data_IF_658572347454
#
_entry.id   IF_658572347454
#
_cell.length_a   1.000
_cell.length_b   1.000
_cell.length_c   1.000
_cell.angle_alpha   90.00
_cell.angle_beta   90.00
_cell.angle_gamma   90.00
#
_symmetry.space_group_name_H-M   'P 1'
#
loop_
_entity.id
_entity.type
_entity.pdbx_description
1 polymer ?
#
# COMPACT_ATOMS: atom_id res chain seq x y z
N UNK A 1 -25.36 -6.64 22.86
CA UNK A 1 -25.70 -6.32 21.98
C UNK A 1 -24.96 -6.00 20.58
N UNK A 2 -25.83 -6.52 19.37
CA UNK A 2 -25.70 -7.19 18.67
C UNK A 2 -25.30 -5.83 17.27
N UNK A 3 -24.11 -5.66 17.00
CA UNK A 3 -24.07 -5.10 15.99
C UNK A 3 -23.67 -5.93 14.68
N UNK A 4 -24.93 -6.28 14.14
CA UNK A 4 -25.28 -7.04 12.99
C UNK A 4 -24.26 -6.35 11.58
N UNK A 5 -23.19 -7.49 11.33
CA UNK A 5 -22.49 -7.09 10.06
C UNK A 5 -23.61 -6.81 9.08
N UNK A 6 -23.77 -5.82 8.70
CA UNK A 6 -25.16 -5.70 7.27
C UNK A 6 -24.12 -5.46 6.38
N UNK A 7 -23.96 -6.60 5.53
CA UNK A 7 -23.70 -6.24 3.93
C UNK A 7 -24.31 -5.51 3.53
N UNK A 8 -22.73 -4.06 2.77
CA UNK A 8 -23.67 -2.84 2.55
C UNK A 8 -24.76 -3.19 1.33
N UNK A 9 -25.72 -2.79 1.28
CA UNK A 9 -27.01 -2.10 0.67
C UNK A 9 -26.28 -2.49 -0.92
N UNK A 10 -27.01 -2.64 -2.03
CA UNK A 10 -26.48 -2.74 -3.66
C UNK A 10 -26.41 -1.26 -4.01
N UNK A 11 -27.08 -0.35 -3.54
CA UNK A 11 -26.90 0.72 -3.88
C UNK A 11 -25.74 1.23 -2.77
N UNK A 12 -25.25 1.50 -1.63
CA UNK A 12 -24.08 1.39 -1.18
C UNK A 12 -23.05 0.79 -1.66
N UNK A 13 -22.84 -0.26 -2.05
CA UNK A 13 -22.07 -0.84 -2.71
C UNK A 13 -21.68 -0.20 -4.20
N UNK A 14 -22.27 0.09 -4.97
CA UNK A 14 -23.05 1.10 -6.26
C UNK A 14 -21.94 2.25 -5.73
N UNK A 15 -21.92 3.01 -4.73
CA UNK A 15 -21.28 4.24 -4.13
C UNK A 15 -20.24 4.08 -3.51
N UNK A 16 -19.65 3.21 -3.27
CA UNK A 16 -18.30 2.56 -2.07
C UNK A 16 -16.69 2.47 -3.48
N UNK A 17 -16.26 4.00 -3.49
CA UNK A 17 -15.21 3.64 -4.12
C UNK A 17 -14.07 2.81 -4.13
N UNK A 18 -14.12 1.74 -3.08
CA UNK A 18 -13.08 0.95 -2.72
C UNK A 18 -13.60 -0.25 -3.69
N UNK A 19 -12.64 -1.22 -4.16
CA UNK A 19 -13.01 -2.82 -5.00
C UNK A 19 -13.50 -3.20 -3.27
N UNK A 20 -14.02 -4.65 -4.03
CA UNK A 20 -14.11 -5.53 -2.82
C UNK A 20 -13.04 -6.34 -2.48
N UNK A 21 -12.74 -6.53 -1.13
CA UNK A 21 -11.53 -7.15 -0.73
C UNK A 21 -11.99 -8.33 -0.79
N UNK A 22 -11.57 -8.90 -1.73
CA UNK A 22 -11.10 -10.42 -2.41
C UNK A 22 -10.28 -10.43 -1.98
N UNK A 23 -9.76 -12.13 -2.37
CA UNK A 23 -8.44 -12.79 -2.55
C UNK A 23 -7.56 -11.71 -3.85
N UNK A 24 -8.09 -11.14 -4.79
CA UNK A 24 -7.41 -10.98 -5.99
C UNK A 24 -7.30 -9.35 -5.00
N UNK A 25 -7.75 -8.41 -4.45
CA UNK A 25 -7.90 -7.28 -4.14
C UNK A 25 -6.40 -7.74 -3.03
N UNK A 26 -6.28 -8.60 -2.41
CA UNK A 26 -4.82 -8.79 -1.45
C UNK A 26 -3.79 -9.26 -2.30
N UNK A 27 -4.23 -9.66 -3.52
CA UNK A 27 -2.79 -10.24 -4.73
C UNK A 27 -2.20 -8.74 -5.58
N UNK A 28 -3.23 -8.36 -5.78
CA UNK A 28 -2.73 -7.07 -6.60
C UNK A 28 -2.07 -5.84 -5.21
N UNK A 29 -2.80 -5.72 -4.62
CA UNK A 29 -2.25 -4.72 -3.66
C UNK A 29 -0.89 -5.33 -3.12
N UNK A 30 -0.32 -6.66 -2.74
CA UNK A 30 0.98 -7.15 -2.64
C UNK A 30 2.19 -6.97 -3.50
N UNK A 31 1.73 -7.26 -4.89
CA UNK A 31 1.98 -7.06 -6.30
C UNK A 31 2.49 -5.65 -6.72
N UNK A 32 1.50 -4.29 -6.30
CA UNK A 32 2.14 -3.06 -6.42
C UNK A 32 2.47 -2.63 -5.01
N UNK A 33 2.64 -3.28 -3.83
CA UNK A 33 3.84 -2.78 -2.52
C UNK A 33 5.05 -2.97 -3.41
N UNK A 34 5.09 -4.23 -4.29
CA UNK A 34 6.53 -4.52 -4.49
C UNK A 34 6.79 -3.92 -5.48
N UNK A 35 6.27 -3.95 -6.55
CA UNK A 35 6.49 -2.53 -7.74
C UNK A 35 7.02 -1.41 -6.85
N UNK A 36 5.85 -0.60 -6.46
CA UNK A 36 6.62 0.57 -5.57
C UNK A 36 7.67 1.07 -5.44
N UNK A 37 8.40 0.01 -4.91
CA UNK A 37 9.76 -0.54 -4.06
C UNK A 37 10.52 -0.33 -5.37
N UNK A 38 10.85 -1.47 -6.12
CA UNK A 38 11.62 -1.18 -7.04
C UNK A 38 11.60 -0.47 -8.43
N UNK A 39 10.16 0.50 -8.23
CA UNK A 39 10.36 1.08 -9.67
C UNK A 39 10.95 2.64 -9.21
N UNK A 40 10.53 2.66 -7.65
CA UNK A 40 11.48 4.32 -6.92
C UNK A 40 12.94 3.28 -7.01
N UNK A 41 13.50 2.66 -6.84
CA UNK A 41 15.08 2.23 -6.87
C UNK A 41 15.34 2.34 -8.56
N UNK A 42 14.52 2.02 -9.94
CA UNK A 42 15.14 1.85 -10.82
C UNK A 42 14.43 3.84 -11.16
N UNK A 43 13.75 4.50 -11.04
CA UNK A 43 14.10 5.77 -11.49
C UNK A 43 15.18 6.26 -10.80
N UNK A 44 15.44 6.24 -9.76
CA UNK A 44 16.62 7.11 -9.09
C UNK A 44 17.87 6.31 -9.58
N UNK A 45 17.89 5.39 -9.07
CA UNK A 45 19.67 4.89 -9.37
C UNK A 45 19.57 4.21 -10.80
N UNK A 46 19.00 3.29 -11.39
CA UNK A 46 19.09 3.01 -13.05
C UNK A 46 18.98 4.38 -13.79
N UNK A 47 18.11 4.98 -14.03
CA UNK A 47 17.25 5.60 -15.08
C UNK A 47 18.64 6.91 -14.55
N UNK A 48 19.31 7.44 -13.60
CA UNK A 48 19.81 8.55 -12.93
C UNK A 48 19.45 9.95 -12.64
N UNK A 49 17.79 9.62 -12.83
CA UNK A 49 17.46 10.64 -12.42
C UNK A 49 17.27 12.00 -11.68
N UNK A 50 17.60 10.52 -10.32
CA UNK A 50 17.77 10.85 -9.34
C UNK A 50 16.50 11.48 -7.89
N UNK A 51 17.07 11.13 -6.72
CA UNK A 51 15.94 10.74 -5.76
C UNK A 51 14.59 12.22 -6.08
N UNK A 52 15.46 13.75 -5.58
CA UNK A 52 14.73 14.51 -5.94
C UNK A 52 13.92 14.93 -7.69
N UNK A 53 14.20 14.66 -8.51
CA UNK A 53 13.53 14.76 -9.28
C UNK A 53 12.55 13.49 -10.15
N UNK A 54 12.93 12.48 -9.29
CA UNK A 54 11.98 11.50 -9.14
C UNK A 54 10.56 11.71 -8.78
N UNK A 55 10.83 12.13 -7.28
CA UNK A 55 9.65 12.47 -6.11
C UNK A 55 8.72 13.56 -6.66
N UNK A 56 9.42 14.17 -7.69
CA UNK A 56 8.67 15.71 -7.79
C UNK A 56 7.76 15.03 -9.02
N UNK A 57 8.53 14.20 -10.01
CA UNK A 57 7.85 13.89 -11.53
C UNK A 57 6.44 12.24 -10.57
N UNK A 58 6.99 11.72 -9.76
CA UNK A 58 5.85 10.97 -9.08
C UNK A 58 5.01 11.20 -8.55
N UNK A 59 5.19 12.36 -7.57
CA UNK A 59 4.41 13.04 -6.91
C UNK A 59 3.29 13.74 -7.94
N UNK A 60 3.82 14.44 -8.79
CA UNK A 60 3.00 15.11 -9.85
C UNK A 60 2.21 14.57 -10.18
N UNK A 61 2.12 13.35 -10.87
CA UNK A 61 1.41 11.63 -11.44
C UNK A 61 0.47 11.60 -10.17
N UNK A 62 0.77 11.30 -9.08
CA UNK A 62 0.51 10.80 -8.26
C UNK A 62 -0.83 12.05 -7.72
N UNK A 63 -0.61 13.33 -7.53
CA UNK A 63 -1.86 14.15 -7.83
C UNK A 63 -2.84 14.31 -8.92
N UNK A 64 -2.62 14.13 -10.24
CA UNK A 64 -3.05 14.08 -10.91
C UNK A 64 -3.99 12.84 -11.00
N UNK A 65 -3.74 11.44 -11.02
CA UNK A 65 -4.70 10.47 -10.89
C UNK A 65 -5.54 10.66 -9.67
N UNK A 66 -5.11 11.15 -8.01
CA UNK A 66 -5.77 11.19 -7.15
C UNK A 66 -6.46 12.26 -7.59
N UNK A 67 -6.70 13.44 -7.57
CA UNK A 67 -7.33 14.37 -8.41
C UNK A 67 -8.92 13.81 -8.86
N UNK A 68 -8.61 13.13 -10.17
CA UNK A 68 -9.07 12.05 -11.02
C UNK A 68 -10.36 11.18 -10.26
N UNK A 69 -9.35 10.31 -9.60
CA UNK A 69 -9.86 9.62 -8.64
C UNK A 69 -11.36 10.19 -7.33
N UNK A 70 -11.34 11.28 -7.18
CA UNK A 70 -11.69 11.97 -5.97
C UNK A 70 -13.04 12.03 -6.68
N UNK A 71 -12.57 13.24 -8.29
CA UNK A 71 -13.74 13.71 -9.13
C UNK A 71 -14.45 12.00 -9.45
N UNK A 72 -14.13 11.42 -9.74
CA UNK A 72 -14.55 10.28 -10.04
C UNK A 72 -15.92 9.93 -9.07
N UNK A 73 -17.32 9.84 -9.48
CA UNK A 73 -18.33 9.14 -8.73
C UNK A 73 -18.83 8.12 -8.46
N UNK A 74 -18.23 7.17 -9.27
CA UNK A 74 -17.86 5.76 -9.12
C UNK A 74 -16.91 5.07 -9.47
N UNK A 75 -16.93 3.86 -8.51
CA UNK A 75 -15.76 3.21 -8.35
C UNK A 75 -14.86 2.36 -9.86
N UNK A 76 -14.10 3.01 -10.69
CA UNK A 76 -13.22 2.70 -11.12
C UNK A 76 -11.95 2.07 -10.97
N UNK A 77 -12.04 0.74 -10.95
CA UNK A 77 -10.89 -0.18 -11.11
C UNK A 77 -9.58 0.16 -11.36
N UNK A 78 -9.43 0.29 -12.91
CA UNK A 78 -8.26 0.86 -13.33
C UNK A 78 -7.89 2.18 -12.52
N UNK A 79 -8.40 3.54 -12.61
CA UNK A 79 -7.93 4.23 -11.53
C UNK A 79 -8.09 4.37 -10.41
N UNK A 80 -8.41 3.32 -9.39
CA UNK A 80 -8.31 2.89 -7.93
C UNK A 80 -6.72 2.32 -7.93
N UNK A 81 -6.39 1.46 -9.01
CA UNK A 81 -5.19 0.32 -9.05
C UNK A 81 -4.11 1.45 -9.04
N UNK A 82 -4.64 2.27 -10.75
CA UNK A 82 -3.28 3.23 -10.89
C UNK A 82 -2.59 4.23 -9.36
N UNK A 83 -3.74 4.50 -8.90
CA UNK A 83 -3.62 5.28 -7.70
C UNK A 83 -3.06 4.66 -6.62
N UNK A 84 -3.17 3.43 -6.87
CA UNK A 84 -2.72 2.16 -5.57
C UNK A 84 -1.14 2.20 -6.05
N UNK A 85 -0.62 2.19 -7.46
CA UNK A 85 0.73 1.52 -7.82
C UNK A 85 1.15 3.57 -7.69
N UNK A 86 0.73 4.18 -7.83
CA UNK A 86 1.37 5.61 -7.96
C UNK A 86 1.81 5.96 -6.27
N UNK A 87 1.00 5.73 -5.91
CA UNK A 87 0.98 6.27 -4.10
C UNK A 87 2.21 4.92 -3.69
N UNK A 88 2.06 3.73 -3.91
CA UNK A 88 3.29 3.23 -3.53
C UNK A 88 4.41 3.44 -3.82
N UNK A 89 4.66 3.85 -5.23
CA UNK A 89 6.37 4.54 -5.00
C UNK A 89 6.05 5.86 -5.07
N UNK A 90 5.85 6.68 -4.80
CA UNK A 90 5.71 8.35 -3.75
C UNK A 90 5.37 7.92 -2.25
N UNK A 91 5.18 6.99 -1.61
CA UNK A 91 5.16 6.64 -0.34
C UNK A 91 7.08 5.74 0.01
N UNK A 92 7.29 5.17 -0.73
CA UNK A 92 8.85 4.79 -0.84
C UNK A 92 9.21 6.17 -1.10
N UNK A 93 9.62 6.98 -1.65
CA UNK A 93 10.10 8.19 -1.59
C UNK A 93 10.25 9.12 -0.74
N UNK A 94 9.03 8.96 -0.41
CA UNK A 94 9.09 10.19 1.30
C UNK A 94 10.08 9.45 2.00
N UNK A 95 9.93 8.57 2.33
CA UNK A 95 11.03 7.95 3.44
C UNK A 95 12.33 7.79 2.70
N UNK A 96 12.74 7.66 1.63
CA UNK A 96 13.83 7.82 1.50
C UNK A 96 14.13 9.47 1.17
N UNK A 97 13.42 10.23 0.98
CA UNK A 97 14.19 11.47 0.66
C UNK A 97 14.76 12.11 2.40
N UNK A 98 13.45 11.73 3.50
CA UNK A 98 13.51 11.71 4.43
C UNK A 98 15.02 10.85 4.93
N UNK A 99 15.69 10.01 4.74
CA UNK A 99 16.44 9.26 5.06
C UNK A 99 18.07 9.89 4.44
N UNK A 100 17.68 9.83 3.04
CA UNK A 100 18.90 9.87 2.26
C UNK A 100 18.94 11.46 1.54
N UNK A 101 18.47 12.20 1.56
CA UNK A 101 18.43 13.60 1.42
C UNK A 101 18.66 14.78 2.64
N UNK A 102 17.72 13.93 3.59
CA UNK A 102 17.73 14.61 4.92
C UNK A 102 18.16 14.35 6.13
N UNK A 103 19.06 13.18 6.36
CA UNK A 103 19.65 12.38 7.49
C UNK A 103 18.74 12.06 8.37
N UNK A 104 17.14 11.81 8.22
CA UNK A 104 16.34 11.13 9.60
C UNK A 104 16.91 10.25 9.42
N UNK A 105 17.10 9.43 10.93
CA UNK A 105 17.01 7.84 11.21
C UNK A 105 15.64 7.40 10.85
N UNK A 106 16.00 6.23 10.26
CA UNK A 106 14.59 5.21 10.18
C UNK A 106 14.00 4.87 11.67
N UNK A 107 14.96 4.56 12.96
CA UNK A 107 14.46 4.36 14.03
C UNK A 107 13.81 5.54 14.31
N UNK A 108 13.61 6.85 14.14
CA UNK A 108 13.18 8.24 14.60
C UNK A 108 11.80 8.13 13.34
N UNK A 109 12.05 7.98 12.33
CA UNK A 109 11.15 8.38 11.28
C UNK A 109 9.99 7.06 11.20
N UNK A 110 10.13 5.74 11.61
CA UNK A 110 9.34 4.97 11.77
C UNK A 110 8.38 5.10 12.77
N UNK A 111 8.64 5.55 14.29
CA UNK A 111 7.90 5.35 14.94
C UNK A 111 7.15 7.04 14.81
N UNK A 112 7.46 7.59 13.92
CA UNK A 112 6.76 9.04 14.02
C UNK A 112 5.72 9.27 12.52
N UNK A 113 6.26 8.09 11.74
CA UNK A 113 4.85 7.64 10.53
C UNK A 113 3.74 6.66 11.63
N UNK A 114 4.21 6.13 12.37
CA UNK A 114 2.70 5.18 12.86
C UNK A 114 2.64 6.08 14.15
N UNK A 115 2.98 7.15 14.35
CA UNK A 115 2.25 8.32 15.24
C UNK A 115 0.94 8.81 14.19
N UNK A 116 1.48 9.19 13.42
CA UNK A 116 0.86 10.09 12.42
C UNK A 116 -0.09 9.54 11.80
N UNK A 117 -0.05 8.00 11.53
CA UNK A 117 -0.77 6.69 10.80
C UNK A 117 -2.17 6.98 11.96
N UNK A 118 -1.80 6.88 13.35
CA UNK A 118 -2.37 6.76 14.31
C UNK A 118 -3.22 8.26 14.39
N UNK A 119 -3.01 9.13 14.32
CA UNK A 119 -3.58 10.52 14.35
C UNK A 119 -4.60 10.17 13.32
N UNK A 120 -4.18 9.80 12.28
CA UNK A 120 -5.17 10.38 10.49
C UNK A 120 -6.13 9.09 11.75
N UNK A 121 -6.08 8.01 11.48
CA UNK A 121 -7.11 6.93 11.95
C UNK A 121 -7.72 7.78 13.23
N UNK A 122 -7.12 7.98 14.47
CA UNK A 122 -8.05 9.05 15.57
C UNK A 122 -9.24 10.16 15.25
N UNK A 123 -8.22 11.06 13.85
CA UNK A 123 -9.17 12.07 13.82
C UNK A 123 -10.02 11.69 12.36
N UNK A 124 -10.18 10.93 11.71
CA UNK A 124 -11.20 10.39 10.96
C UNK A 124 -12.29 10.07 11.94
N UNK A 125 -11.88 8.83 12.62
CA UNK A 125 -13.15 8.50 13.63
C UNK A 125 -13.80 9.26 14.62
N UNK A 126 -12.97 10.59 14.53
CA UNK A 126 -13.73 11.67 15.50
C UNK A 126 -14.83 12.12 14.43
N UNK A 127 -14.52 12.51 13.55
CA UNK A 127 -15.31 13.05 12.31
C UNK A 127 -16.12 12.70 11.26
N UNK A 128 -16.05 10.98 11.28
CA UNK A 128 -16.60 10.25 10.34
C UNK A 128 -17.66 9.33 11.35
N UNK A 129 -16.94 8.98 12.28
CA UNK A 129 -17.45 7.58 13.52
C UNK A 129 -17.45 6.73 12.81
N UNK A 130 -16.53 6.02 11.79
CA UNK A 130 -16.68 5.22 10.99
C UNK A 130 -14.63 4.76 10.64
N UNK A 131 -14.02 3.76 10.17
CA UNK A 131 -12.99 3.62 10.12
C UNK A 131 -13.22 2.45 8.85
N UNK A 132 -14.10 1.97 8.58
CA UNK A 132 -14.96 0.93 7.25
C UNK A 132 -14.76 1.30 5.86
N UNK A 133 -13.58 0.61 5.53
CA UNK A 133 -13.49 0.53 3.78
C UNK A 133 -14.59 0.64 2.90
N UNK A 134 -15.78 0.12 3.52
CA UNK A 134 -17.11 -0.09 2.59
C UNK A 134 -18.34 1.08 2.58
N UNK A 135 -17.17 2.55 3.18
CA UNK A 135 -18.06 3.35 3.41
C UNK A 135 -17.51 4.17 3.16
N UNK A 136 -17.00 4.54 2.09
CA UNK A 136 -16.03 5.71 1.00
C UNK A 136 -16.53 5.69 0.09
N UNK A 137 -17.90 6.74 0.23
CA UNK A 137 -18.28 7.23 -0.18
C UNK A 137 -18.61 9.26 -0.72
N UNK A 138 -18.49 9.73 0.48
CA UNK A 138 -18.05 11.15 0.73
C UNK A 138 -16.76 11.41 0.18
N UNK A 139 -16.22 12.66 -0.12
CA UNK A 139 -14.77 13.83 -0.80
C UNK A 139 -14.53 13.35 0.71
N UNK A 140 -15.05 14.01 2.00
CA UNK A 140 -13.95 13.69 3.18
C UNK A 140 -13.26 12.88 3.87
N UNK A 141 -14.34 11.43 3.29
CA UNK A 141 -13.98 9.83 3.59
C UNK A 141 -13.15 9.51 2.91
N UNK A 142 -12.95 10.07 1.55
CA UNK A 142 -11.77 9.05 0.47
C UNK A 142 -10.84 9.82 0.48
N UNK A 143 -10.88 11.35 1.32
CA UNK A 143 -9.51 12.25 1.19
C UNK A 143 -8.53 11.38 3.09
N UNK A 144 -9.57 10.89 3.76
CA UNK A 144 -9.04 10.31 4.97
C UNK A 144 -8.46 8.89 4.66
N UNK A 145 -9.01 8.33 3.65
CA UNK A 145 -8.89 7.43 3.30
C UNK A 145 -7.12 6.80 2.83
N UNK A 146 -7.01 8.10 1.50
CA UNK A 146 -5.79 7.86 0.86
C UNK A 146 -4.90 8.32 1.57
N UNK A 147 -4.84 9.98 2.54
CA UNK A 147 -3.70 10.14 3.42
C UNK A 147 -3.48 8.71 4.36
N UNK A 148 -4.31 8.34 4.97
CA UNK A 148 -3.98 6.94 5.42
C UNK A 148 -3.28 5.97 4.78
N UNK A 149 -3.79 5.06 3.80
CA UNK A 149 -2.98 4.94 2.37
C UNK A 149 -1.57 5.91 2.74
N UNK A 150 -1.47 7.00 2.18
CA UNK A 150 0.06 7.80 1.87
C UNK A 150 1.11 7.24 3.24
N UNK A 151 0.50 7.37 4.22
CA UNK A 151 0.68 7.09 5.75
C UNK A 151 1.74 5.64 5.69
N UNK A 152 0.63 4.78 5.56
CA UNK A 152 1.07 3.70 5.37
C UNK A 152 1.68 2.80 4.81
N UNK A 153 2.01 4.07 3.43
CA UNK A 153 3.09 3.48 2.60
C UNK A 153 4.17 4.01 3.29
N UNK A 154 4.51 5.05 3.05
CA UNK A 154 5.47 5.48 3.85
C UNK A 154 6.07 4.51 5.28
N UNK A 155 5.20 4.87 6.05
CA UNK A 155 5.28 3.88 7.30
C UNK A 155 6.10 2.69 6.88
N UNK A 156 5.42 1.67 6.37
CA UNK A 156 5.90 0.65 5.45
C UNK A 156 6.94 0.27 5.34
N UNK A 157 7.50 1.00 4.46
CA UNK A 157 9.21 1.30 3.54
C UNK A 157 9.97 1.29 4.95
N UNK A 158 9.50 2.79 6.12
CA UNK A 158 10.21 2.89 6.40
C UNK A 158 10.96 2.01 7.75
N UNK A 159 9.62 1.16 8.52
CA UNK A 159 9.71 -0.06 8.88
C UNK A 159 10.40 -1.66 8.71
N UNK A 160 10.41 -1.33 7.24
CA UNK A 160 10.67 -2.61 6.34
C UNK A 160 12.35 -2.50 6.58
N UNK A 161 12.75 -1.41 5.90
CA UNK A 161 14.12 -0.73 6.11
C UNK A 161 15.21 -0.91 7.48
N UNK A 162 14.06 -0.31 8.19
CA UNK A 162 14.40 -0.81 10.31
C UNK A 162 14.49 -2.26 10.26
N UNK A 163 13.90 -2.99 9.95
CA UNK A 163 14.07 -4.31 10.43
C UNK A 163 15.38 -5.08 10.02
N UNK A 164 15.34 -4.68 7.74
CA UNK A 164 16.23 -5.20 7.10
C UNK A 164 17.22 -5.02 7.55
N UNK A 165 17.66 -3.57 7.67
CA UNK A 165 18.94 -3.20 7.95
C UNK A 165 19.44 -2.84 8.73
N UNK A 166 18.53 -1.60 9.77
CA UNK A 166 18.83 -1.19 10.97
C UNK A 166 19.20 -2.15 11.80
N UNK A 167 18.38 -3.27 12.07
CA UNK A 167 18.15 -4.45 12.80
C UNK A 167 18.84 -5.74 12.76
N UNK A 168 19.43 -5.33 11.27
CA UNK A 168 19.87 -6.27 10.36
C UNK A 168 19.49 -7.28 10.17
N UNK A 169 18.17 -8.05 10.41
CA UNK A 169 17.39 -9.27 10.26
C UNK A 169 17.78 -9.87 8.44
N UNK A 170 18.25 -8.36 7.81
CA UNK A 170 18.13 -9.13 6.43
C UNK A 170 16.79 -9.50 5.66
N UNK A 171 16.56 -8.87 4.35
CA UNK A 171 15.55 -8.53 3.45
C UNK A 171 14.76 -10.23 3.61
N UNK A 172 15.21 -11.54 3.61
CA UNK A 172 14.33 -12.57 3.71
C UNK A 172 13.77 -12.81 4.87
N UNK A 173 14.54 -12.45 6.22
CA UNK A 173 14.13 -12.75 7.14
C UNK A 173 12.92 -11.74 8.09
N UNK A 174 12.92 -10.64 7.41
CA UNK A 174 12.30 -9.22 7.40
C UNK A 174 10.30 -9.64 6.87
N UNK A 175 10.68 -10.24 5.24
CA UNK A 175 9.96 -10.86 4.52
C UNK A 175 8.79 -11.79 5.36
N UNK A 176 10.01 -12.78 5.91
CA UNK A 176 9.57 -13.76 6.80
C UNK A 176 8.56 -13.33 8.34
N UNK A 177 9.00 -12.22 8.61
CA UNK A 177 8.56 -11.68 9.83
C UNK A 177 6.93 -11.07 9.41
N UNK A 178 7.26 -10.15 8.47
CA UNK A 178 5.80 -9.19 8.16
C UNK A 178 4.81 -10.32 7.54
N UNK A 179 5.52 -11.32 6.88
CA UNK A 179 4.27 -12.44 6.54
C UNK A 179 3.70 -13.71 7.70
N UNK A 180 4.53 -13.39 8.58
CA UNK A 180 4.39 -14.15 9.87
C UNK A 180 3.15 -13.31 10.79
N UNK A 181 3.60 -11.77 10.97
CA UNK A 181 2.49 -11.05 11.35
C UNK A 181 1.05 -10.67 10.65
N UNK A 182 1.18 -11.12 9.45
CA UNK A 182 -0.31 -10.85 8.71
C UNK A 182 -1.25 -12.08 8.92
N UNK A 183 -0.16 -13.50 9.10
CA UNK A 183 -0.85 -14.84 9.58
C UNK A 183 -1.25 -14.45 10.63
N UNK A 184 -0.65 -14.19 11.97
CA UNK A 184 -1.34 -13.97 12.93
C UNK A 184 -2.17 -13.10 13.35
N UNK A 185 -2.47 -12.28 12.36
CA UNK A 185 -3.72 -11.39 12.21
C UNK A 185 -5.13 -11.85 11.70
N UNK A 186 -4.83 -12.74 10.86
CA UNK A 186 -5.28 -13.93 10.33
C UNK A 186 -6.10 -14.57 10.87
N UNK A 187 -5.35 -15.42 11.53
CA UNK A 187 -5.52 -16.80 13.02
C UNK A 187 -6.42 -15.47 14.35
N UNK A 188 -6.15 -13.91 14.48
CA UNK A 188 -6.77 -13.30 15.67
C UNK A 188 -8.37 -13.26 14.37
N UNK A 189 -8.67 -12.82 13.78
CA UNK A 189 -9.70 -12.55 13.35
C UNK A 189 -10.33 -13.50 12.82
N UNK A 190 -9.83 -14.89 12.32
CA UNK A 190 -10.80 -15.99 11.90
C UNK A 190 -11.15 -17.13 13.49
N UNK A 191 -9.90 -16.92 14.44
CA UNK A 191 -10.06 -17.90 15.62
C UNK A 191 -10.57 -17.21 16.75
N UNK A 192 -10.58 -15.81 16.97
CA UNK A 192 -10.70 -15.19 18.14
C UNK A 192 -11.84 -13.65 17.68
N UNK A 193 -12.51 -13.76 16.71
CA UNK A 193 -13.05 -12.90 16.07
C UNK A 193 -12.84 -11.63 16.33
N UNK A 194 -11.57 -11.10 15.97
CA UNK A 194 -11.10 -9.51 16.04
C UNK A 194 -12.08 -8.88 14.58
N UNK A 195 -12.18 -7.75 15.42
CA UNK A 195 -13.12 -6.75 14.56
C UNK A 195 -12.96 -6.61 12.90
N UNK A 196 -13.66 -7.27 11.98
CA UNK A 196 -13.53 -6.82 10.57
C UNK A 196 -12.24 -5.76 10.25
N UNK A 197 -12.64 -4.17 10.27
CA UNK A 197 -12.24 -3.13 10.51
C UNK A 197 -10.87 -3.13 10.78
N UNK A 198 -10.48 -3.40 11.93
CA UNK A 198 -9.18 -3.49 12.90
C UNK A 198 -8.22 -4.37 12.04
N UNK A 199 -8.81 -5.92 11.57
CA UNK A 199 -7.81 -6.81 10.94
C UNK A 199 -7.57 -6.21 9.71
N UNK A 200 -8.28 -5.92 8.86
CA UNK A 200 -7.98 -5.06 7.80
C UNK A 200 -7.26 -4.18 7.44
N UNK A 201 -7.34 -3.23 8.46
CA UNK A 201 -6.33 -2.31 8.63
C UNK A 201 -4.84 -2.21 9.14
N UNK A 202 -4.74 -3.74 10.14
CA UNK A 202 -3.64 -4.18 10.45
C UNK A 202 -2.53 -5.13 9.25
N UNK A 203 -3.68 -5.86 9.09
CA UNK A 203 -3.12 -6.58 7.37
C UNK A 203 -2.51 -5.63 6.43
N UNK A 204 -3.31 -4.44 6.79
CA UNK A 204 -2.98 -3.70 4.99
C UNK A 204 -1.72 -2.70 5.33
N UNK A 205 -1.59 -2.24 6.74
CA UNK A 205 -0.15 -1.42 7.04
C UNK A 205 0.71 -2.61 7.16
N UNK A 206 0.78 -3.71 7.44
CA UNK A 206 1.71 -4.62 7.30
C UNK A 206 2.18 -5.74 5.87
N UNK A 207 1.51 -5.41 4.61
CA UNK A 207 1.33 -5.79 3.45
C UNK A 207 2.41 -4.99 3.09
N UNK A 208 2.53 -3.82 3.45
CA UNK A 208 3.63 -2.99 2.84
C UNK A 208 5.33 -3.09 3.28
N UNK A 209 5.38 -3.59 4.62
CA UNK A 209 7.09 -3.27 4.75
C UNK A 209 6.92 -5.23 4.39
N UNK A 210 6.21 -6.21 4.31
CA UNK A 210 6.48 -7.51 3.86
C UNK A 210 6.38 -6.81 2.21
N UNK A 211 5.84 -6.44 1.13
CA UNK A 211 5.92 -5.85 -0.23
C UNK A 211 7.63 -5.48 -0.62
N UNK A 212 8.07 -4.23 0.24
CA UNK A 212 9.32 -3.74 0.44
C UNK A 212 10.63 -4.40 0.94
N UNK A 213 10.46 -5.37 1.88
CA UNK A 213 11.50 -6.20 1.94
C UNK A 213 11.25 -7.57 1.26
N UNK A 214 10.31 -7.90 0.36
CA UNK A 214 10.58 -9.07 -0.51
C UNK A 214 11.10 -8.90 -2.04
N UNK A 215 10.23 -7.31 -2.45
CA UNK A 215 11.36 -6.00 -3.61
C UNK A 215 12.85 -6.40 -3.50
N UNK A 216 13.03 -5.96 -2.03
CA UNK A 216 14.79 -5.57 -1.91
C UNK A 216 15.21 -6.82 -2.00
N UNK A 217 14.35 -8.24 -1.23
CA UNK A 217 15.15 -9.44 -1.80
C UNK A 217 15.55 -9.95 -2.58
N UNK A 218 14.03 -9.66 -3.62
CA UNK A 218 14.32 -9.98 -5.31
C UNK A 218 15.75 -8.93 -6.07
N UNK A 219 15.23 -7.58 -5.71
CA UNK A 219 16.46 -6.69 -6.68
C UNK A 219 17.86 -6.58 -6.02
N UNK A 220 17.75 -6.74 -4.87
CA UNK A 220 18.86 -6.08 -4.20
C UNK A 220 20.49 -7.13 -4.55
N UNK A 221 21.66 -6.60 -4.93
CA UNK A 221 22.87 -7.25 -4.99
C UNK A 221 23.32 -8.46 -3.84
N UNK A 222 23.36 -9.46 -4.05
CA UNK A 222 23.75 -10.22 -3.15
C UNK A 222 24.69 -10.26 -2.23
N UNK A 223 25.23 -9.32 -2.15
CA UNK A 223 26.46 -8.34 -1.38
C UNK A 223 25.71 -7.33 -0.37
N UNK A 224 24.36 -7.47 -0.39
CA UNK A 224 23.29 -6.56 0.41
C UNK A 224 22.07 -7.92 0.82
N UNK A 225 22.42 -8.96 0.75
CA UNK A 225 21.28 -9.69 1.18
C UNK A 225 20.25 -9.73 0.16
N UNK A 226 20.16 -9.62 -0.92
CA UNK A 226 19.12 -9.67 -2.07
C UNK A 226 19.33 -11.32 -3.17
N UNK A 227 18.94 -11.27 -3.87
CA UNK A 227 18.99 -12.56 -4.89
C UNK A 227 19.58 -11.58 -6.25
N UNK A 228 19.87 -10.38 -6.82
CA UNK A 228 20.30 -9.97 -7.60
C UNK A 228 19.66 -10.21 -8.73
N UNK A 229 18.05 -10.21 -8.89
CA UNK A 229 17.60 -10.15 -9.93
C UNK A 229 17.60 -8.80 -10.84
N UNK A 230 18.23 -7.36 -9.61
CA UNK A 230 18.01 -6.18 -10.12
C UNK A 230 16.36 -5.87 -10.38
N UNK A 231 16.42 -4.47 -10.25
CA UNK A 231 15.43 -3.71 -10.14
C UNK A 231 14.51 -3.54 -11.79
N UNK A 232 14.98 -3.68 -12.61
CA UNK A 232 14.39 -3.57 -14.04
C UNK A 232 13.41 -4.73 -13.95
N UNK A 233 14.20 -6.14 -13.84
CA UNK A 233 13.72 -7.09 -14.06
C UNK A 233 12.60 -7.66 -13.05
N UNK A 234 12.70 -7.17 -11.79
CA UNK A 234 11.02 -7.42 -10.93
C UNK A 234 10.57 -6.03 -11.27
N UNK A 235 10.71 -5.20 -11.33
CA UNK A 235 9.55 -4.14 -11.46
C UNK A 235 8.53 -4.67 -12.58
N UNK A 236 9.60 -5.35 -14.10
CA UNK A 236 8.61 -5.29 -15.25
C UNK A 236 7.92 -6.50 -15.10
N UNK A 237 8.31 -7.77 -14.45
CA UNK A 237 7.59 -9.01 -13.83
C UNK A 237 6.48 -8.21 -13.18
N UNK A 238 6.18 -7.55 -12.32
CA UNK A 238 5.28 -7.40 -11.38
C UNK A 238 4.57 -6.28 -12.24
N UNK A 239 4.91 -5.41 -12.54
CA UNK A 239 4.24 -4.61 -13.30
C UNK A 239 3.13 -5.24 -14.74
N UNK A 240 3.95 -6.22 -14.91
CA UNK A 240 2.73 -7.26 -16.23
C UNK A 240 1.73 -7.87 -15.42
N UNK A 241 2.38 -8.56 -14.23
CA UNK A 241 1.55 -9.39 -13.61
C UNK A 241 0.09 -8.30 -12.90
N UNK A 242 0.48 -7.10 -12.66
CA UNK A 242 -0.84 -6.43 -12.26
C UNK A 242 -1.55 -5.81 -13.20
N UNK A 243 -0.91 -5.46 -14.83
CA UNK A 243 -1.87 -5.19 -15.48
C UNK A 243 -2.37 -6.28 -16.10
N UNK A 244 -1.97 -7.09 -16.13
CA UNK A 244 -2.38 -8.42 -16.60
C UNK A 244 -4.17 -8.90 -15.63
N UNK A 245 -3.42 -8.93 -14.59
CA UNK A 245 -5.10 -8.76 -12.95
C UNK A 245 -5.86 -7.78 -13.36
N UNK A 246 -5.46 -6.30 -13.51
CA UNK A 246 -6.08 -4.84 -13.73
C UNK A 246 -7.14 -5.16 -14.79
N UNK A 247 -6.56 -6.13 -15.88
CA UNK A 247 -7.35 -6.20 -17.30
C UNK A 247 -7.92 -7.48 -17.04
N UNK A 248 -8.15 -8.37 -16.29
CA UNK A 248 -8.84 -9.84 -16.38
C UNK A 248 -10.13 -9.42 -15.44
N UNK A 249 -9.19 -8.42 -14.26
CA UNK A 249 -10.38 -8.13 -13.27
C UNK A 249 -11.46 -7.06 -13.89
N UNK A 250 -10.99 -5.86 -15.12
CA UNK A 250 -12.12 -5.54 -15.84
C UNK A 250 -12.67 -6.18 -17.09
N UNK A 251 -12.24 -6.49 -17.46
CA UNK A 251 -12.69 -7.88 -18.22
C UNK A 251 -14.22 -8.96 -17.63
N UNK A 252 -14.08 -9.69 -16.36
CA UNK A 252 -14.76 -10.03 -15.76
C UNK A 252 -15.81 -9.02 -14.97
N UNK A 253 -15.55 -7.94 -14.82
CA UNK A 253 -16.86 -6.89 -14.19
C UNK A 253 -17.32 -6.55 -15.78
N UNK A 254 -17.41 -6.78 -16.89
CA UNK A 254 -18.21 -6.07 -17.98
C UNK A 254 -18.96 -7.70 -18.64
N UNK A 255 -18.37 -8.96 -17.86
CA UNK A 255 -18.85 -10.10 -18.24
C UNK A 255 -20.41 -10.58 -17.00
N UNK A 256 -19.90 -9.56 -16.04
CA UNK A 256 -21.59 -9.63 -15.24
C UNK A 256 -22.02 -9.13 -15.72
N UNK A 257 -23.37 -8.81 -16.16
CA UNK A 257 -24.76 -8.43 -16.35
C UNK A 257 -25.60 -8.62 -15.03
N UNK A 258 -25.83 -7.26 -14.56
CA UNK A 258 -26.85 -7.43 -13.57
C UNK A 258 -27.89 -8.52 -13.57
#
# INVERSE_FOLDING_TARGET
MNTLSTSPSPAQALLNKVPAITLSFWTIKVLATTVGETAADFLNFNLGIGLTNTSLLMAALFAVALVAQMRTRQLRQSLYWLVVVLVSVVGTLVTDNLVDNFGVSLTLLTPVFAVALLATFGIWFAREKTLSMHHIDTASREGWYWLAILLTFALGTAAGDWVAETMQLGYLNSTLLFAAAIGVVAIAHYGFKLGAVAAFWVAYILTRPLGASFGDLLSQPVSHGGLGWGTVGTSAVFLVAILALVVFLGMRGRARPA
#
